data_IF_654470648379
#
_entry.id   IF_654470648379
#
_cell.length_a   1.000
_cell.length_b   1.000
_cell.length_c   1.000
_cell.angle_alpha   90.00
_cell.angle_beta   90.00
_cell.angle_gamma   90.00
#
_symmetry.space_group_name_H-M   'P 1'
#
loop_
_entity.id
_entity.type
_entity.pdbx_description
1 polymer ?
#
# COMPACT_ATOMS: atom_id res chain seq x y z
N UNK A 1 -15.66 3.29 0.81
CA UNK A 1 -13.80 2.77 1.18
C UNK A 1 -13.58 1.37 1.51
N UNK A 2 -12.58 1.10 0.37
CA UNK A 2 -12.24 -0.62 0.86
C UNK A 2 -11.33 -0.33 2.00
N UNK A 3 -11.74 -1.71 2.92
CA UNK A 3 -10.78 -1.54 3.74
C UNK A 3 -10.16 -3.11 3.72
N UNK A 4 -8.68 -3.04 4.09
CA UNK A 4 -7.78 -4.36 3.99
C UNK A 4 -7.42 -4.80 5.49
N UNK A 5 -7.13 -5.80 5.67
CA UNK A 5 -7.16 -5.73 7.21
C UNK A 5 -5.99 -6.95 7.31
N UNK A 6 -5.29 -7.02 8.55
CA UNK A 6 -5.02 -8.45 8.93
C UNK A 6 -5.42 -8.66 10.61
N UNK A 7 -6.00 -9.80 10.88
CA UNK A 7 -6.52 -9.89 11.85
C UNK A 7 -5.57 -10.50 12.67
N UNK A 8 -5.79 -10.29 14.46
CA UNK A 8 -4.34 -10.39 15.35
C UNK A 8 -2.85 -10.02 14.86
N UNK A 9 -2.61 -8.59 14.28
CA UNK A 9 -1.62 -8.57 14.22
C UNK A 9 -0.59 -8.18 15.12
N UNK A 10 0.74 -8.97 15.70
CA UNK A 10 1.03 -8.79 16.17
C UNK A 10 2.47 -7.46 16.66
N UNK A 11 2.21 -6.92 17.69
CA UNK A 11 3.28 -5.54 18.32
C UNK A 11 4.39 -5.25 17.52
N UNK A 12 4.47 -4.65 16.59
CA UNK A 12 5.77 -4.18 16.19
C UNK A 12 6.20 -5.28 14.70
N UNK A 13 5.70 -6.29 14.66
CA UNK A 13 5.52 -7.35 13.38
C UNK A 13 5.57 -6.50 11.95
N UNK A 14 6.41 -6.29 11.07
CA UNK A 14 6.03 -5.71 10.14
C UNK A 14 4.17 -6.72 8.91
N UNK A 15 3.66 -5.97 8.56
CA UNK A 15 2.56 -6.91 7.40
C UNK A 15 2.81 -6.30 6.36
N UNK A 16 2.82 -6.77 5.33
CA UNK A 16 2.41 -6.56 3.64
C UNK A 16 1.26 -6.13 3.43
N UNK A 17 0.99 -5.24 2.43
CA UNK A 17 0.01 -4.69 1.96
C UNK A 17 0.03 -4.38 0.34
N UNK A 18 -0.27 -5.58 -0.65
CA UNK A 18 0.09 -5.01 -1.64
C UNK A 18 -0.99 -5.10 -2.74
N UNK A 19 -1.17 -4.69 -4.07
CA UNK A 19 -2.02 -5.07 -4.98
C UNK A 19 -2.98 -3.77 -5.05
N UNK A 20 -2.07 -2.63 -4.99
CA UNK A 20 -2.38 -1.10 -5.56
C UNK A 20 -1.73 -0.81 -6.74
N UNK A 21 -2.83 -0.65 -7.64
CA UNK A 21 -1.95 -0.37 -8.87
C UNK A 21 -1.97 1.16 -8.81
N UNK A 22 -0.59 1.58 -9.44
CA UNK A 22 -0.48 2.89 -10.17
C UNK A 22 -0.09 2.83 -11.26
N UNK A 23 -0.56 4.23 -12.03
CA UNK A 23 0.24 4.40 -13.31
C UNK A 23 -0.11 5.99 -13.69
N UNK A 24 0.43 6.39 -14.99
CA UNK A 24 0.44 7.80 -15.40
C UNK A 24 -0.84 7.94 -16.27
N UNK A 25 -0.59 8.76 -16.13
CA UNK A 25 -2.23 9.37 -17.31
C UNK A 25 -1.76 9.52 -18.59
N UNK A 26 -0.10 9.89 -18.67
CA UNK A 26 0.71 9.86 -20.02
C UNK A 26 1.95 9.16 -19.60
N UNK A 27 2.96 9.44 -20.72
CA UNK A 27 4.21 8.46 -20.79
C UNK A 27 4.66 9.65 -19.93
N UNK A 28 5.82 8.75 -19.57
CA UNK A 28 7.07 9.76 -18.32
C UNK A 28 7.56 8.78 -17.21
N UNK A 29 8.19 9.54 -16.15
CA UNK A 29 8.09 8.65 -14.68
C UNK A 29 7.87 9.96 -13.73
N UNK A 30 7.28 9.32 -12.84
CA UNK A 30 7.73 10.14 -11.19
C UNK A 30 8.16 9.02 -10.33
N UNK A 31 8.48 9.99 -9.32
CA UNK A 31 9.01 9.01 -7.77
C UNK A 31 8.18 10.06 -6.91
N UNK A 32 7.66 8.73 -6.43
CA UNK A 32 7.12 8.57 -4.98
C UNK A 32 8.07 8.89 -3.75
N UNK A 33 7.71 10.09 -2.70
CA UNK A 33 8.37 10.21 -2.16
C UNK A 33 8.06 10.04 -0.98
N UNK A 34 6.83 9.61 -0.44
CA UNK A 34 6.24 9.54 0.71
C UNK A 34 4.58 8.71 0.40
N UNK A 35 4.36 8.16 1.46
CA UNK A 35 2.72 7.18 1.72
C UNK A 35 2.55 7.35 3.05
N UNK A 36 1.49 8.02 3.18
CA UNK A 36 0.47 8.23 4.50
C UNK A 36 -0.80 7.76 4.29
N UNK A 37 -1.76 7.93 5.27
CA UNK A 37 -2.81 7.78 5.37
C UNK A 37 -3.49 9.53 5.42
N UNK A 38 -4.54 9.92 4.95
CA UNK A 38 -5.32 11.05 5.28
C UNK A 38 -5.95 10.96 6.96
N UNK A 39 -6.42 9.98 7.42
CA UNK A 39 -6.61 9.70 8.88
C UNK A 39 -5.59 8.59 8.99
N UNK A 40 -5.56 8.43 10.35
CA UNK A 40 -4.55 7.24 11.43
C UNK A 40 -4.91 7.60 11.96
N UNK A 41 -5.51 6.12 12.85
CA UNK A 41 -6.13 5.97 14.33
C UNK A 41 -5.37 4.96 15.01
N UNK A 42 -5.29 4.84 16.27
CA UNK A 42 -4.13 4.10 16.84
C UNK A 42 -2.81 3.75 16.50
N UNK A 43 -1.99 4.59 15.36
CA UNK A 43 -0.88 4.92 15.39
C UNK A 43 -0.39 3.74 14.32
N UNK A 44 -1.14 3.45 13.38
CA UNK A 44 -0.42 2.67 11.99
C UNK A 44 0.60 3.34 11.53
N UNK A 45 2.14 2.43 11.43
CA UNK A 45 3.31 3.44 11.22
C UNK A 45 3.37 2.69 9.46
N UNK A 46 3.92 3.50 8.73
CA UNK A 46 4.26 2.65 7.23
C UNK A 46 5.81 3.04 7.33
N UNK A 47 6.63 1.33 7.99
CA UNK A 47 7.85 1.65 7.52
C UNK A 47 8.79 1.64 6.58
N UNK A 48 7.99 1.52 5.43
CA UNK A 48 8.71 1.32 4.13
C UNK A 48 8.01 1.22 2.91
N UNK A 49 8.31 1.19 1.84
CA UNK A 49 7.04 0.99 0.64
C UNK A 49 7.99 0.67 -0.49
N UNK A 50 7.73 0.09 -1.47
CA UNK A 50 8.14 0.00 -2.74
C UNK A 50 6.96 -0.03 -4.01
N UNK A 51 7.20 0.22 -5.24
CA UNK A 51 7.00 0.33 -6.32
C UNK A 51 7.77 -0.59 -7.35
N UNK A 52 6.66 -1.97 -7.77
CA UNK A 52 6.87 -2.75 -8.52
C UNK A 52 6.55 -3.24 -9.56
N UNK A 53 7.26 -3.17 -10.81
CA UNK A 53 6.37 -3.68 -11.94
C UNK A 53 5.64 -4.76 -11.78
N UNK A 54 4.26 -4.58 -12.23
CA UNK A 54 3.07 -5.46 -12.42
C UNK A 54 2.59 -5.49 -13.74
N UNK A 55 2.19 -6.96 -14.24
CA UNK A 55 1.66 -7.48 -15.50
C UNK A 55 0.42 -8.21 -15.38
N UNK A 56 -0.63 -7.96 -15.75
CA UNK A 56 -1.91 -8.92 -16.14
C UNK A 56 -2.12 -9.27 -17.24
N UNK A 57 -2.72 -10.75 -17.49
CA UNK A 57 -2.94 -11.40 -16.49
C UNK A 57 -1.54 -12.51 -15.89
N UNK A 58 -0.60 -12.26 -16.52
CA UNK A 58 0.81 -13.16 -16.76
C UNK A 58 1.50 -13.37 -15.04
N UNK A 59 1.19 -12.49 -14.39
CA UNK A 59 1.80 -12.40 -13.14
C UNK A 59 0.56 -12.91 -11.44
N UNK A 60 1.42 -13.85 -10.73
CA UNK A 60 0.71 -14.49 -9.63
C UNK A 60 1.18 -14.20 -8.92
N UNK A 61 2.42 -13.30 -8.33
CA UNK A 61 3.17 -13.35 -7.40
C UNK A 61 2.89 -11.82 -7.16
N UNK A 62 1.16 -11.21 -7.15
CA UNK A 62 1.42 -10.16 -6.35
C UNK A 62 1.45 -10.55 -4.48
N UNK A 63 1.47 -9.22 -3.80
CA UNK A 63 1.49 -9.42 -2.62
C UNK A 63 0.39 -9.74 -1.95
N UNK A 64 0.03 -10.45 -1.18
CA UNK A 64 -1.62 -10.87 -0.95
C UNK A 64 -1.91 -9.56 0.07
N UNK A 65 -2.88 -9.66 0.70
CA UNK A 65 -3.41 -8.27 1.93
C UNK A 65 -3.14 -8.83 3.44
N UNK A 66 -2.25 -8.01 4.29
CA UNK A 66 -1.67 -8.42 5.37
C UNK A 66 -0.79 -10.26 5.41
N UNK A 67 0.11 -10.03 4.43
CA UNK A 67 1.28 -10.72 4.82
C UNK A 67 2.21 -10.64 5.69
N UNK A 68 2.60 -11.69 6.43
CA UNK A 68 3.19 -11.22 8.10
C UNK A 68 4.74 -11.15 7.79
N UNK A 69 5.27 -10.66 6.90
CA UNK A 69 6.19 -10.29 6.22
C UNK A 69 6.63 -8.84 5.95
N UNK A 70 8.32 -8.45 5.90
CA UNK A 70 8.54 -7.53 5.24
C UNK A 70 8.89 -7.23 4.11
N UNK A 71 9.45 -6.07 3.42
CA UNK A 71 9.56 -6.59 2.25
C UNK A 71 10.79 -7.18 2.05
N UNK A 72 12.34 -7.33 3.23
CA UNK A 72 13.32 -7.68 3.11
C UNK A 72 12.83 -9.50 3.09
N UNK A 73 12.22 -9.79 3.80
CA UNK A 73 11.74 -11.30 4.10
C UNK A 73 10.98 -11.86 2.83
N UNK A 74 10.18 -10.78 1.79
CA UNK A 74 9.99 -11.19 1.18
C UNK A 74 10.53 -11.21 -0.03
N UNK A 75 12.03 -10.58 -0.21
CA UNK A 75 12.92 -10.38 -1.18
C UNK A 75 12.15 -9.28 -2.39
N UNK A 76 12.00 -8.32 -1.71
CA UNK A 76 11.56 -7.27 -2.70
C UNK A 76 12.48 -5.97 -2.83
N UNK A 77 13.20 -5.68 -3.51
CA UNK A 77 13.61 -4.33 -3.74
C UNK A 77 13.30 -3.42 -3.60
N UNK A 78 13.38 -2.22 -2.77
CA UNK A 78 13.31 -0.79 -2.83
C UNK A 78 13.31 -0.09 -3.86
N UNK A 79 12.20 0.96 -4.50
CA UNK A 79 12.07 1.28 -5.89
C UNK A 79 11.16 2.09 -5.62
N UNK A 80 11.54 3.26 -6.10
CA UNK A 80 10.23 4.74 -6.00
C UNK A 80 10.09 5.09 -6.90
N UNK A 81 10.20 4.67 -7.92
CA UNK A 81 9.67 5.26 -9.29
C UNK A 81 8.81 4.74 -9.99
N UNK A 82 7.75 5.23 -10.65
CA UNK A 82 6.48 4.74 -11.71
C UNK A 82 6.63 5.45 -13.08
N UNK A 83 6.85 4.75 -13.69
CA UNK A 83 6.91 4.89 -15.18
C UNK A 83 6.09 4.08 -16.36
N UNK A 84 5.54 3.49 -15.74
CA UNK A 84 4.07 2.61 -16.18
C UNK A 84 2.42 3.57 -16.65
N UNK A 85 2.62 4.19 -17.66
CA UNK A 85 1.33 4.21 -18.16
C UNK A 85 0.20 3.99 -18.43
N UNK A 86 -0.99 4.28 -17.85
CA UNK A 86 -2.48 3.82 -17.62
C UNK A 86 -2.96 3.07 -19.33
N UNK A 87 -3.05 2.09 -18.93
CA UNK A 87 -3.79 1.18 -20.03
C UNK A 87 -5.21 1.41 -20.42
N UNK A 88 -5.63 1.73 -21.92
CA UNK A 88 -7.24 1.24 -22.21
C UNK A 88 -7.95 0.34 -21.11
N UNK A 89 -8.88 0.15 -20.58
CA UNK A 89 -9.51 -0.70 -20.05
C UNK A 89 -10.08 -2.14 -20.28
N UNK A 90 -9.96 -1.99 -22.06
CA UNK A 90 -10.52 -3.22 -22.98
C UNK A 90 -9.13 -3.63 -23.63
N UNK A 91 -8.13 -3.35 -22.91
CA UNK A 91 -6.76 -4.15 -23.04
C UNK A 91 -6.21 -5.81 -22.47
N UNK A 92 -6.29 -6.80 -23.31
CA UNK A 92 -6.19 -7.59 -22.80
C UNK A 92 -5.01 -7.68 -21.79
N UNK A 93 -3.84 -7.27 -21.50
CA UNK A 93 -2.78 -6.84 -21.29
C UNK A 93 -2.89 -5.53 -20.42
N UNK A 94 -2.65 -5.56 -19.13
CA UNK A 94 -2.22 -4.32 -17.74
C UNK A 94 -1.09 -4.34 -17.86
N UNK A 95 -0.24 -3.61 -17.81
CA UNK A 95 0.99 -3.24 -16.90
C UNK A 95 0.52 -1.70 -16.19
N UNK A 96 1.19 -2.26 -14.88
CA UNK A 96 0.96 -1.22 -13.82
C UNK A 96 2.73 -0.82 -12.83
N UNK A 97 2.42 0.19 -12.01
CA UNK A 97 3.15 -0.15 -10.97
C UNK A 97 2.21 -0.56 -9.80
N UNK A 98 2.87 -1.94 -8.98
CA UNK A 98 2.17 -1.85 -7.64
C UNK A 98 2.47 -1.80 -6.70
N UNK A 99 1.95 -0.67 -5.83
CA UNK A 99 2.52 -0.10 -4.58
C UNK A 99 2.56 -1.00 -3.40
N UNK A 100 3.58 -1.17 -2.74
CA UNK A 100 3.42 -2.35 -1.39
C UNK A 100 3.94 -1.45 -0.40
N UNK A 101 2.98 -1.74 0.70
CA UNK A 101 3.16 -1.05 1.59
C UNK A 101 3.83 -2.28 2.55
N UNK A 102 4.85 -1.36 3.60
CA UNK A 102 5.21 -2.10 4.84
C UNK A 102 4.87 -1.91 5.92
N UNK A 103 3.61 -1.79 7.04
CA UNK A 103 3.25 -1.58 8.13
C UNK A 103 3.25 -2.35 9.39
N UNK A 104 3.03 -1.59 10.16
CA UNK A 104 3.28 -1.90 11.29
C UNK A 104 2.71 -1.09 12.52
N UNK A 105 1.87 -2.19 13.47
CA UNK A 105 1.37 -1.41 15.01
C UNK A 105 2.36 -1.08 15.58
N UNK A 106 2.41 0.42 16.28
CA UNK A 106 3.57 0.66 17.68
C UNK A 106 3.11 0.74 18.56
N UNK A 107 1.43 0.78 19.68
CA UNK A 107 0.99 0.67 20.43
C UNK A 107 0.44 -0.80 20.34
N UNK A 108 -0.74 -1.27 21.66
CA UNK A 108 -1.28 -2.19 21.91
C UNK A 108 -2.47 -1.98 21.43
N UNK A 109 -3.06 -1.16 21.02
CA UNK A 109 -4.58 -0.97 20.22
C UNK A 109 -4.46 -1.17 18.70
N UNK A 110 -5.44 -1.64 17.94
CA UNK A 110 -5.43 -2.10 16.64
C UNK A 110 -5.50 -0.51 16.08
N UNK A 111 -4.96 -0.30 15.41
CA UNK A 111 -3.85 0.21 14.19
C UNK A 111 -4.84 0.46 13.04
N UNK A 112 -5.26 1.63 12.34
CA UNK A 112 -6.30 1.73 11.14
C UNK A 112 -5.78 3.23 11.01
N UNK A 113 -5.41 3.26 9.56
CA UNK A 113 -5.12 3.98 8.46
C UNK A 113 -6.44 4.05 7.56
N UNK A 114 -7.21 5.43 7.22
CA UNK A 114 -7.90 5.84 6.12
C UNK A 114 -7.34 6.76 5.10
N UNK A 115 -7.76 6.50 3.69
CA UNK A 115 -7.54 6.95 2.87
C UNK A 115 -5.97 7.23 2.72
N UNK A 116 -5.34 6.39 1.76
CA UNK A 116 -3.44 6.34 1.44
C UNK A 116 -3.83 7.75 0.89
N UNK A 117 -2.61 8.33 1.05
CA UNK A 117 -2.12 9.87 0.56
C UNK A 117 -0.47 9.67 0.00
N UNK A 118 -0.14 9.40 -1.12
CA UNK A 118 1.30 9.07 -2.19
C UNK A 118 1.51 10.58 -2.30
N UNK A 119 2.60 10.96 -1.91
CA UNK A 119 3.03 12.49 -2.74
C UNK A 119 4.27 12.01 -3.47
N UNK A 120 4.36 12.67 -4.40
CA UNK A 120 5.36 12.16 -5.65
C UNK A 120 5.96 13.50 -6.29
N UNK A 121 7.14 13.39 -6.93
CA UNK A 121 7.76 14.56 -7.83
C UNK A 121 7.38 14.07 -9.28
N UNK A 122 6.98 14.81 -9.61
CA UNK A 122 6.24 15.24 -11.19
C UNK A 122 7.04 16.50 -11.87
N UNK A 123 8.58 16.29 -12.54
CA UNK A 123 8.77 17.09 -12.93
C UNK A 123 9.71 18.44 -12.13
N UNK A 124 9.89 17.91 -10.87
CA UNK A 124 10.74 18.54 -9.92
C UNK A 124 9.54 19.22 -9.25
N UNK A 125 7.98 19.21 -8.91
CA UNK A 125 7.27 19.52 -8.91
C UNK A 125 6.32 18.49 -7.76
N UNK A 126 6.03 18.75 -6.23
CA UNK A 126 5.50 17.76 -5.34
C UNK A 126 3.80 18.17 -5.81
N UNK A 127 3.68 16.79 -5.96
CA UNK A 127 1.62 16.35 -6.10
C UNK A 127 1.78 15.66 -4.74
N UNK A 128 0.17 15.11 -4.93
CA UNK A 128 -0.26 14.54 -4.01
C UNK A 128 -1.73 13.32 -4.58
N UNK A 129 -1.37 12.32 -4.64
CA UNK A 129 -2.65 11.59 -5.07
C UNK A 129 -3.43 10.43 -3.89
N UNK A 130 -4.58 10.99 -3.36
CA UNK A 130 -5.67 10.11 -2.38
C UNK A 130 -5.99 8.79 -3.33
N UNK A 131 -5.96 8.27 -2.21
CA UNK A 131 -6.35 6.71 -2.74
C UNK A 131 -7.80 6.52 -1.87
N UNK A 132 -8.78 6.18 -2.05
CA UNK A 132 -10.11 5.79 -1.53
C UNK A 132 -9.86 4.06 -0.89
N UNK A 133 -8.91 3.61 -0.03
CA UNK A 133 -8.48 2.78 0.56
C UNK A 133 -8.06 2.71 1.90
N UNK A 134 -8.35 2.07 2.93
CA UNK A 134 -8.14 1.42 4.24
C UNK A 134 -7.17 0.39 4.69
N UNK A 135 -6.49 0.74 5.08
CA UNK A 135 -5.85 -0.31 6.23
C UNK A 135 -5.80 -0.57 7.70
N UNK A 136 -6.16 -2.11 8.02
CA UNK A 136 -5.95 -2.02 9.45
C UNK A 136 -5.42 -3.43 9.61
N UNK A 137 -4.39 -3.20 11.43
CA UNK A 137 -3.96 -4.08 11.96
C UNK A 137 -4.61 -4.14 13.19
N UNK A 138 -5.34 -5.14 12.94
CA UNK A 138 -6.15 -5.66 14.41
C UNK A 138 -5.60 -6.37 15.45
N UNK A 139 -5.24 -5.56 16.72
CA UNK A 139 -5.21 -6.30 17.94
C UNK A 139 -5.58 -7.46 18.37
N UNK A 140 -5.07 -8.46 19.14
CA UNK A 140 -6.11 -9.74 19.12
C UNK A 140 -7.05 -9.45 20.28
N UNK A 141 -6.58 -8.32 21.53
CA UNK A 141 -7.63 -8.49 22.14
C UNK A 141 -8.46 -7.24 22.53
N UNK A 142 -8.24 -6.37 21.15
CA UNK A 142 -9.03 -4.98 21.27
C UNK A 142 -10.80 -4.88 20.98
N UNK A 143 -11.77 -4.33 20.74
CA UNK A 143 -12.57 -3.82 20.44
C UNK A 143 -12.75 -3.67 19.17
N UNK A 144 -13.82 -3.39 18.32
CA UNK A 144 -13.36 -3.38 16.75
C UNK A 144 -13.51 -2.06 16.59
N UNK A 145 -12.44 -1.27 16.13
CA UNK A 145 -12.63 -0.12 15.83
C UNK A 145 -13.78 0.24 13.77
N UNK A 146 -14.92 0.73 14.21
CA UNK A 146 -15.75 1.41 13.07
C UNK A 146 -16.27 -0.31 12.53
N UNK A 147 -16.36 -1.79 13.10
CA UNK A 147 -16.59 -3.04 12.24
C UNK A 147 -15.21 -3.15 11.17
N UNK A 148 -13.93 -2.74 11.59
CA UNK A 148 -12.87 -3.06 11.05
C UNK A 148 -11.71 -4.54 11.38
N UNK A 149 -12.40 -4.80 12.50
CA UNK A 149 -12.03 -5.98 12.74
C UNK A 149 -13.25 -7.18 13.00
N UNK A 150 -14.24 -6.57 12.69
CA UNK A 150 -15.15 -7.84 12.58
C UNK A 150 -14.86 -9.34 11.93
#
# INVERSE_FOLDING_TARGET
MITRRSSSARLGHPYLFGNIPLCLDRGGSVTVTRVGFGENLGDLNVDAFTLRSFHRPFDNDGVNLGEPIGLEGRALSVKHDVSQACQPEDSSRMEFAELVLQVSRRTQKTAFGRGIVVTYLSDGVERRLGISLGIGLCAPADAPIESVCD
#
